data_IF_049545351817
#
_entry.id   IF_049545351817
#
_cell.length_a   1.000
_cell.length_b   1.000
_cell.length_c   1.000
_cell.angle_alpha   90.00
_cell.angle_beta   90.00
_cell.angle_gamma   90.00
#
_symmetry.space_group_name_H-M   'P 1'
#
loop_
_entity.id
_entity.type
_entity.pdbx_description
1 polymer ?
#
# COMPACT_ATOMS: atom_id res chain seq x y z
N UNK A 1 6.35 22.81 -9.47
CA UNK A 1 4.92 22.96 -8.93
C UNK A 1 4.95 21.60 -8.05
N UNK A 2 5.31 20.53 -8.62
CA UNK A 2 4.75 19.27 -8.26
C UNK A 2 5.63 17.91 -7.86
N UNK A 3 6.68 18.56 -7.66
CA UNK A 3 8.01 17.88 -7.95
C UNK A 3 8.87 17.56 -6.20
N UNK A 4 9.19 16.52 -5.61
CA UNK A 4 9.19 16.91 -4.17
C UNK A 4 10.48 15.65 -4.25
N UNK A 5 12.08 15.94 -3.37
CA UNK A 5 12.46 14.68 -3.45
C UNK A 5 12.07 13.57 -2.15
N UNK A 6 11.81 12.48 -2.20
CA UNK A 6 11.54 12.15 -1.25
C UNK A 6 12.48 10.89 -0.06
N UNK A 7 13.60 10.54 -0.48
CA UNK A 7 14.59 10.20 -0.05
C UNK A 7 15.86 11.02 -0.14
N UNK A 8 16.58 10.60 0.92
CA UNK A 8 17.88 11.02 0.73
C UNK A 8 18.53 12.53 1.47
N UNK A 9 19.24 12.89 0.87
CA UNK A 9 19.84 14.00 1.10
C UNK A 9 19.33 15.35 1.24
N UNK A 10 18.46 15.37 0.31
CA UNK A 10 16.91 16.47 -0.22
C UNK A 10 15.57 16.24 0.16
N UNK A 11 15.92 15.14 1.17
CA UNK A 11 14.45 14.57 1.42
C UNK A 11 13.69 16.28 1.93
N UNK A 12 12.14 15.72 1.41
CA UNK A 12 10.85 16.52 1.74
C UNK A 12 11.03 18.46 1.40
N UNK A 13 12.35 18.46 0.27
CA UNK A 13 12.83 19.91 -0.27
C UNK A 13 11.57 19.33 -1.31
N UNK A 14 10.57 21.01 -2.06
CA UNK A 14 10.46 20.93 -3.16
C UNK A 14 11.16 20.91 -4.62
N UNK A 15 11.08 20.86 -5.63
CA UNK A 15 12.69 20.13 -6.39
C UNK A 15 11.98 21.31 -7.12
N UNK A 16 13.25 22.46 -7.46
CA UNK A 16 13.30 23.60 -8.53
C UNK A 16 14.35 22.96 -9.79
N UNK A 17 14.59 23.60 -10.87
CA UNK A 17 15.63 22.91 -11.78
C UNK A 17 16.84 23.48 -11.04
N UNK A 18 17.05 24.38 -10.48
CA UNK A 18 18.61 24.12 -9.67
C UNK A 18 18.91 22.87 -8.44
N UNK A 19 17.76 22.57 -7.56
CA UNK A 19 18.35 21.19 -6.85
C UNK A 19 17.98 20.34 -7.66
N UNK A 20 17.53 20.33 -8.62
CA UNK A 20 17.35 19.11 -9.79
C UNK A 20 18.84 18.71 -10.48
N UNK A 21 19.42 19.50 -10.39
CA UNK A 21 20.86 19.36 -10.90
C UNK A 21 21.63 19.26 -10.02
N UNK A 22 21.88 19.47 -8.63
CA UNK A 22 21.98 19.58 -7.65
C UNK A 22 22.23 18.03 -6.79
N UNK A 23 21.00 17.52 -7.08
CA UNK A 23 20.52 16.44 -6.36
C UNK A 23 21.06 15.22 -7.25
N UNK A 24 21.18 15.46 -8.58
CA UNK A 24 21.53 14.56 -9.63
C UNK A 24 23.23 14.18 -9.19
N UNK A 25 23.65 15.59 -9.19
CA UNK A 25 25.18 15.06 -8.93
C UNK A 25 25.44 14.70 -7.61
N UNK A 26 25.04 15.01 -6.10
CA UNK A 26 25.00 14.84 -4.81
C UNK A 26 24.26 13.94 -3.91
N UNK A 27 23.49 13.36 -4.94
CA UNK A 27 22.39 12.44 -4.39
C UNK A 27 21.58 11.27 -5.53
N UNK A 28 22.44 10.85 -6.90
CA UNK A 28 21.26 10.39 -7.90
C UNK A 28 20.83 9.21 -7.93
N UNK A 29 20.79 8.55 -6.50
CA UNK A 29 20.11 7.57 -6.10
C UNK A 29 18.60 8.15 -5.44
N UNK A 30 18.11 9.07 -5.26
CA UNK A 30 17.11 9.53 -4.20
C UNK A 30 15.97 9.90 -4.93
N UNK A 31 14.85 9.16 -4.76
CA UNK A 31 14.02 9.25 -5.61
C UNK A 31 12.45 10.41 -5.28
N UNK A 32 12.26 10.98 -6.28
CA UNK A 32 11.01 11.63 -6.51
C UNK A 32 10.12 11.77 -6.78
N UNK A 33 8.89 12.41 -6.03
CA UNK A 33 7.40 12.61 -6.23
C UNK A 33 7.07 13.37 -6.96
N UNK A 34 6.02 12.98 -8.09
CA UNK A 34 5.92 13.86 -9.10
C UNK A 34 3.84 13.72 -8.10
N UNK A 35 3.63 14.78 -8.13
CA UNK A 35 1.88 15.49 -7.83
C UNK A 35 1.19 15.36 -8.96
N UNK A 36 1.24 14.61 -10.26
CA UNK A 36 0.50 14.74 -10.91
C UNK A 36 -0.76 14.22 -11.40
N UNK A 37 -1.07 13.38 -10.91
CA UNK A 37 -2.43 12.63 -10.83
C UNK A 37 -3.44 13.61 -10.34
N UNK A 38 -4.63 13.58 -11.41
CA UNK A 38 -5.72 13.73 -11.02
C UNK A 38 -6.80 12.93 -10.05
N UNK A 39 -6.86 13.68 -8.57
CA UNK A 39 -7.81 12.27 -7.80
C UNK A 39 -9.24 12.11 -8.36
N UNK A 40 -9.93 12.43 -9.27
CA UNK A 40 -11.27 12.21 -9.85
C UNK A 40 -10.76 10.93 -10.65
N UNK A 41 -9.81 10.81 -11.57
CA UNK A 41 -9.41 9.92 -12.50
C UNK A 41 -8.93 8.68 -11.48
N UNK A 42 -8.30 9.02 -10.59
CA UNK A 42 -7.77 7.97 -9.87
C UNK A 42 -8.99 6.87 -9.12
N UNK A 43 -10.15 7.36 -8.51
CA UNK A 43 -10.89 7.47 -7.98
C UNK A 43 -11.66 6.80 -8.76
N UNK A 44 -11.87 7.00 -10.38
CA UNK A 44 -12.74 6.20 -11.06
C UNK A 44 -11.56 4.71 -12.04
N UNK A 45 -10.53 5.31 -11.54
CA UNK A 45 -9.52 4.12 -11.98
C UNK A 45 -9.74 2.80 -11.14
N UNK A 46 -9.95 3.10 -9.67
CA UNK A 46 -10.09 2.35 -8.54
C UNK A 46 -11.66 1.74 -8.93
N UNK A 47 -12.64 2.45 -9.15
CA UNK A 47 -14.39 1.98 -9.25
C UNK A 47 -14.28 0.95 -10.15
N UNK A 48 -13.17 0.89 -11.56
CA UNK A 48 -13.73 -0.17 -12.30
C UNK A 48 -13.75 -1.23 -12.65
N UNK A 49 -14.71 -2.00 -12.50
CA UNK A 49 -15.10 -3.49 -12.07
C UNK A 49 -13.88 -4.30 -11.89
N UNK A 50 -13.16 -4.14 -13.29
CA UNK A 50 -11.85 -4.97 -13.37
C UNK A 50 -10.52 -4.40 -12.80
N UNK A 51 -10.78 -3.44 -11.61
CA UNK A 51 -9.43 -3.33 -11.43
C UNK A 51 -8.95 -3.90 -10.02
N UNK A 52 -7.55 -3.74 -9.78
CA UNK A 52 -7.49 -4.36 -8.57
C UNK A 52 -6.47 -3.07 -7.97
N UNK A 53 -5.99 -3.25 -6.23
CA UNK A 53 -5.26 -2.04 -5.90
C UNK A 53 -4.38 -3.42 -5.33
N UNK A 54 -3.47 -1.95 -6.12
CA UNK A 54 -1.36 -2.54 -5.77
C UNK A 54 -1.16 -1.49 -5.58
N UNK A 55 0.13 -1.60 -4.65
CA UNK A 55 1.20 -0.21 -4.13
C UNK A 55 2.10 0.15 -4.68
N UNK A 56 2.96 -0.64 -5.68
CA UNK A 56 3.62 0.07 -6.23
C UNK A 56 4.87 0.55 -5.68
N UNK A 57 4.93 0.14 -4.63
CA UNK A 57 5.88 1.22 -3.56
C UNK A 57 7.53 0.44 -3.89
N UNK A 58 8.28 1.79 -3.93
CA UNK A 58 9.53 1.49 -3.56
C UNK A 58 9.80 2.48 -2.89
N UNK A 59 10.96 2.03 -1.57
CA UNK A 59 11.37 2.06 -0.53
C UNK A 59 13.30 2.16 -0.66
N UNK A 60 13.83 3.21 -0.09
CA UNK A 60 15.23 3.61 -0.30
C UNK A 60 15.70 3.58 1.61
N UNK A 61 15.47 2.01 1.88
CA UNK A 61 15.53 1.63 3.31
C UNK A 61 14.12 2.17 4.00
N UNK A 62 14.29 3.30 5.13
CA UNK A 62 12.25 3.38 5.42
C UNK A 62 11.95 4.55 5.29
N UNK A 63 12.91 5.23 3.62
CA UNK A 63 12.05 6.39 2.96
C UNK A 63 11.78 5.88 2.02
N UNK A 64 10.62 6.60 1.60
CA UNK A 64 10.00 6.95 0.22
C UNK A 64 8.35 7.02 -0.08
N UNK A 65 7.70 6.65 -0.84
CA UNK A 65 6.00 6.96 -0.78
C UNK A 65 5.48 6.26 0.67
N UNK A 66 4.47 7.24 1.09
CA UNK A 66 3.46 6.75 1.95
C UNK A 66 2.34 5.49 1.29
N UNK A 67 2.11 5.40 0.18
CA UNK A 67 1.94 4.17 -0.59
C UNK A 67 2.54 2.81 -0.22
N UNK A 68 3.36 3.02 0.58
CA UNK A 68 4.47 1.48 1.07
C UNK A 68 3.48 1.31 2.19
N UNK A 69 2.40 1.75 3.29
CA UNK A 69 1.89 1.52 4.32
C UNK A 69 0.22 1.69 3.97
N UNK A 70 0.15 2.57 3.46
CA UNK A 70 -1.37 3.42 3.31
C UNK A 70 -1.95 2.91 1.92
N UNK A 71 -1.51 2.04 0.54
CA UNK A 71 -2.45 1.72 -0.16
C UNK A 71 -3.85 0.82 -0.14
N UNK A 72 -3.48 0.23 0.68
CA UNK A 72 -4.74 -0.68 0.94
C UNK A 72 -5.39 -0.31 2.09
N UNK A 73 -5.70 0.54 2.70
CA UNK A 73 -6.53 1.33 3.46
C UNK A 73 -6.91 2.19 2.97
N UNK A 74 -6.07 2.96 1.94
CA UNK A 74 -6.81 4.41 1.32
C UNK A 74 -7.59 4.15 0.02
N UNK A 75 -6.96 2.75 -0.46
CA UNK A 75 -7.76 2.05 -1.75
C UNK A 75 -9.48 1.61 -1.29
N UNK A 76 -9.24 0.62 -0.30
CA UNK A 76 -10.27 0.18 0.24
C UNK A 76 -11.62 1.57 1.02
N UNK A 77 -10.68 2.68 1.60
CA UNK A 77 -11.52 3.74 1.71
C UNK A 77 -12.17 4.59 0.89
N UNK A 78 -11.82 4.99 -0.42
CA UNK A 78 -11.66 5.22 -1.26
C UNK A 78 -13.01 4.55 -2.06
N UNK A 79 -13.08 3.45 -2.13
CA UNK A 79 -14.15 2.47 -2.51
C UNK A 79 -15.59 2.24 -1.60
N UNK A 80 -15.02 2.47 -0.28
CA UNK A 80 -16.32 2.77 0.76
C UNK A 80 -16.75 3.90 0.52
N UNK A 81 -16.22 4.80 0.50
CA UNK A 81 -16.39 6.55 0.32
C UNK A 81 -17.73 6.43 -0.78
N UNK A 82 -17.23 5.71 -1.60
CA UNK A 82 -18.07 5.87 -3.10
C UNK A 82 -19.20 4.91 -2.77
N UNK A 83 -19.69 4.51 -2.06
CA UNK A 83 -20.91 3.23 -1.87
C UNK A 83 -20.87 2.13 -1.68
N UNK A 84 -19.53 1.72 -2.11
CA UNK A 84 -18.80 -0.34 -2.49
C UNK A 84 -19.42 -0.90 -1.24
N UNK A 85 -19.69 -1.92 -0.57
CA UNK A 85 -19.86 -2.68 0.62
C UNK A 85 -18.63 -3.17 0.84
N UNK A 86 -18.26 -3.97 2.22
CA UNK A 86 -17.25 -4.08 2.61
C UNK A 86 -16.72 -5.17 2.02
N UNK A 87 -17.29 -6.24 1.32
CA UNK A 87 -16.95 -7.40 0.70
C UNK A 87 -16.29 -6.81 -0.62
N UNK A 88 -17.53 -5.98 -1.62
CA UNK A 88 -17.11 -5.54 -2.72
C UNK A 88 -15.58 -4.52 -2.52
N UNK A 89 -16.01 -3.60 -1.79
CA UNK A 89 -14.14 -3.16 -1.24
C UNK A 89 -12.91 -4.01 -1.18
N UNK A 90 -13.42 -4.72 -0.24
CA UNK A 90 -12.10 -5.47 -0.22
C UNK A 90 -11.56 -6.43 -0.91
N UNK A 91 -12.71 -7.16 -2.06
CA UNK A 91 -12.67 -7.90 -3.21
C UNK A 91 -11.06 -7.63 -4.23
N UNK A 92 -11.23 -5.99 -3.92
CA UNK A 92 -9.83 -5.49 -4.93
C UNK A 92 -8.93 -5.32 -4.58
N UNK A 93 -8.98 -5.69 -3.37
CA UNK A 93 -7.41 -6.19 -2.56
C UNK A 93 -7.06 -7.69 -2.01
N UNK A 94 -8.11 -8.51 -2.64
CA UNK A 94 -7.82 -10.02 -2.37
C UNK A 94 -8.24 -10.67 -3.59
N UNK A 95 -9.36 -10.67 -3.65
CA UNK A 95 -9.69 -12.41 -4.60
C UNK A 95 -9.27 -11.59 -5.92
N UNK A 96 -9.41 -9.94 -6.73
CA UNK A 96 -9.53 -9.10 -7.53
C UNK A 96 -8.34 -9.25 -8.43
N UNK A 97 -7.10 -9.16 -7.60
CA UNK A 97 -5.51 -9.48 -7.80
C UNK A 97 -5.59 -10.82 -8.10
N UNK A 98 -5.24 -11.58 -6.61
CA UNK A 98 -5.10 -13.25 -6.99
C UNK A 98 -6.11 -13.86 -8.37
N UNK A 99 -7.25 -13.10 -8.72
CA UNK A 99 -7.48 -14.14 -10.25
C UNK A 99 -7.02 -13.19 -11.56
N UNK A 100 -6.67 -12.35 -11.46
CA UNK A 100 -5.52 -11.50 -12.03
C UNK A 100 -4.44 -11.94 -12.47
N UNK A 101 -3.78 -12.76 -11.62
CA UNK A 101 -2.25 -13.59 -11.62
C UNK A 101 -2.51 -15.19 -11.52
N UNK A 102 -3.84 -15.99 -11.41
CA UNK A 102 -3.96 -17.06 -11.16
C UNK A 102 -3.51 -17.72 -10.06
N UNK A 103 -3.72 -17.06 -9.02
CA UNK A 103 -2.95 -17.39 -7.96
C UNK A 103 -4.80 -18.00 -6.97
N UNK A 104 -4.68 -18.87 -6.40
CA UNK A 104 -5.56 -19.49 -5.34
C UNK A 104 -6.06 -19.23 -4.04
N UNK A 105 -5.19 -18.08 -3.92
CA UNK A 105 -5.23 -17.25 -2.55
C UNK A 105 -6.53 -16.39 -2.58
N UNK A 106 -6.54 -14.97 -1.62
CA UNK A 106 -7.61 -13.90 -1.63
C UNK A 106 -8.97 -14.37 -1.51
N UNK A 107 -9.41 -15.44 -0.78
CA UNK A 107 -10.66 -15.81 -0.84
C UNK A 107 -10.58 -16.79 0.88
N UNK A 108 -11.60 -16.91 1.39
CA UNK A 108 -11.75 -17.68 3.09
C UNK A 108 -12.55 -18.62 2.50
N UNK A 109 -11.75 -19.97 2.06
CA UNK A 109 -12.57 -20.93 2.12
C UNK A 109 -11.75 -22.30 2.77
N UNK A 110 -12.50 -23.46 2.94
CA UNK A 110 -11.81 -24.47 3.75
C UNK A 110 -10.69 -25.25 2.87
N UNK A 111 -9.66 -25.55 3.26
CA UNK A 111 -8.62 -26.16 2.81
C UNK A 111 -7.45 -25.28 2.32
N UNK A 112 -8.22 -23.66 2.33
CA UNK A 112 -7.00 -22.55 1.67
C UNK A 112 -6.22 -22.43 2.90
N UNK A 113 -4.87 -22.02 2.66
CA UNK A 113 -3.95 -21.58 3.53
C UNK A 113 -4.25 -20.31 4.18
N UNK A 114 -4.70 -20.16 5.69
CA UNK A 114 -4.94 -18.87 6.43
C UNK A 114 -3.78 -17.52 6.12
N UNK A 115 -4.15 -17.43 5.57
CA UNK A 115 -3.17 -15.70 4.92
C UNK A 115 -4.66 -14.74 5.33
N UNK A 116 -4.58 -13.96 6.66
CA UNK A 116 -6.01 -13.76 6.67
C UNK A 116 -5.61 -12.08 7.11
N UNK A 117 -6.31 -11.35 7.70
CA UNK A 117 -5.88 -9.65 8.41
C UNK A 117 -7.39 -9.51 8.61
N UNK A 118 -7.89 -9.33 9.99
CA UNK A 118 -8.59 -8.72 10.61
C UNK A 118 -8.34 -7.09 10.98
N UNK A 119 -9.78 -6.84 10.35
CA UNK A 119 -9.32 -5.16 10.53
C UNK A 119 -10.68 -5.11 11.41
N UNK A 120 -10.80 -3.53 11.90
CA UNK A 120 -11.79 -2.93 12.55
C UNK A 120 -12.35 -1.77 11.51
N UNK A 121 -13.18 -2.17 10.93
CA UNK A 121 -13.82 -1.20 9.91
C UNK A 121 -14.06 0.47 10.49
N UNK A 122 -14.73 0.17 11.67
CA UNK A 122 -14.80 2.09 12.33
C UNK A 122 -12.93 2.40 11.89
N UNK A 123 -11.93 2.28 12.32
CA UNK A 123 -11.08 2.68 12.33
C UNK A 123 -9.86 2.19 11.66
N UNK A 124 -10.11 1.42 10.12
CA UNK A 124 -9.52 0.62 9.28
C UNK A 124 -9.00 2.24 8.22
N UNK A 125 -7.90 2.86 8.69
CA UNK A 125 -7.73 4.11 7.73
C UNK A 125 -5.83 4.11 7.03
N UNK A 126 -5.75 4.81 6.54
CA UNK A 126 -4.29 4.95 5.97
C UNK A 126 -3.80 6.45 6.90
N UNK A 127 -2.62 6.49 7.60
CA UNK A 127 -1.82 6.81 8.34
C UNK A 127 -0.11 6.97 7.75
N UNK A 128 0.05 6.72 6.66
CA UNK A 128 0.89 6.89 6.02
C UNK A 128 0.93 8.21 5.37
N UNK A 129 2.45 9.15 5.85
CA UNK A 129 2.65 10.49 5.35
C UNK A 129 3.66 10.63 4.58
N UNK A 130 4.32 11.52 3.89
CA UNK A 130 5.58 11.79 3.43
C UNK A 130 6.26 12.51 4.59
N UNK A 131 7.42 11.49 4.74
CA UNK A 131 8.23 11.77 5.73
C UNK A 131 8.38 10.70 6.85
N UNK A 132 6.86 9.86 6.55
CA UNK A 132 7.07 8.73 7.71
C UNK A 132 6.08 7.68 6.76
N UNK A 133 6.32 7.10 5.33
CA UNK A 133 6.28 6.13 4.26
C UNK A 133 5.40 4.63 5.16
N UNK A 134 6.24 4.54 6.51
CA UNK A 134 6.42 3.18 6.61
C UNK A 134 4.97 3.32 8.49
N UNK A 135 4.68 4.54 8.64
CA UNK A 135 3.32 4.63 9.40
C UNK A 135 2.30 3.16 9.66
N UNK A 136 2.68 2.60 10.49
CA UNK A 136 1.44 1.78 10.18
C UNK A 136 -0.03 1.62 10.04
N UNK A 137 -0.96 1.51 9.54
CA UNK A 137 -2.37 1.27 9.43
C UNK A 137 -3.39 1.42 10.68
N UNK A 138 -4.16 2.31 10.29
CA UNK A 138 -5.33 1.87 11.40
C UNK A 138 -6.27 0.94 11.37
N UNK A 139 -6.42 0.66 12.50
CA UNK A 139 -7.63 -0.79 12.33
C UNK A 139 -6.93 -1.89 12.49
N UNK A 140 -6.20 -2.41 12.11
CA UNK A 140 -5.51 -3.51 11.91
C UNK A 140 -5.43 -4.20 13.34
N UNK A 141 -6.00 -5.36 13.34
CA UNK A 141 -6.01 -6.13 14.77
C UNK A 141 -5.38 -7.21 15.11
N UNK A 142 -4.94 -7.99 13.84
CA UNK A 142 -4.47 -9.26 13.40
C UNK A 142 -4.15 -9.26 12.00
N UNK A 143 -2.82 -9.93 11.47
CA UNK A 143 -2.66 -9.97 10.75
C UNK A 143 -1.75 -11.69 10.68
N UNK A 144 -2.16 -13.11 9.85
CA UNK A 144 -2.01 -14.11 9.80
C UNK A 144 -1.48 -14.50 8.48
N UNK A 145 -0.59 -15.39 8.77
CA UNK A 145 -0.09 -15.79 7.53
C UNK A 145 0.83 -17.42 7.99
N UNK A 146 0.11 -17.90 6.94
CA UNK A 146 0.56 -19.60 7.36
C UNK A 146 -0.32 -20.23 8.50
N UNK A 147 -0.87 -19.37 9.14
CA UNK A 147 -1.75 -20.14 10.50
C UNK A 147 -0.82 -18.94 11.57
N UNK A 148 -0.26 -18.61 11.51
CA UNK A 148 0.52 -18.03 12.52
C UNK A 148 0.24 -16.02 12.41
N UNK A 149 0.04 -15.71 13.71
CA UNK A 149 -0.33 -14.67 13.61
C UNK A 149 0.99 -14.01 13.75
N UNK A 150 1.25 -12.97 13.15
CA UNK A 150 2.57 -11.71 12.66
C UNK A 150 2.31 -10.84 13.48
N UNK A 151 1.11 -10.07 13.09
CA UNK A 151 0.84 -8.39 13.89
C UNK A 151 -0.36 -8.75 14.53
N UNK A 152 -0.35 -8.16 15.88
CA UNK A 152 -1.36 -8.56 17.02
C UNK A 152 -1.60 -6.64 17.18
N UNK A 153 -2.64 -6.24 17.18
CA UNK A 153 -3.07 -4.52 17.77
C UNK A 153 -2.19 -3.85 16.87
N UNK A 154 -1.60 -3.98 15.81
CA UNK A 154 -1.41 -2.77 14.64
C UNK A 154 0.85 -3.61 15.38
N UNK A 155 1.04 -4.31 16.03
CA UNK A 155 2.19 -4.13 16.07
C UNK A 155 2.76 -5.76 15.61
N UNK A 156 3.82 -5.83 15.06
CA UNK A 156 4.78 -7.12 15.16
C UNK A 156 5.17 -8.10 15.91
N UNK A 157 4.48 -9.21 15.98
CA UNK A 157 4.36 -9.94 17.18
C UNK A 157 4.98 -11.37 17.14
N UNK A 158 5.12 -11.72 15.60
CA UNK A 158 5.67 -12.87 14.62
C UNK A 158 6.96 -13.07 13.97
N UNK A 159 7.28 -14.34 14.06
CA UNK A 159 8.29 -14.24 13.23
C UNK A 159 7.98 -13.79 11.50
N UNK A 160 8.87 -14.05 10.78
CA UNK A 160 8.80 -13.77 9.33
C UNK A 160 8.38 -14.90 8.62
N UNK A 161 6.82 -15.25 8.24
CA UNK A 161 6.15 -16.27 7.91
C UNK A 161 6.36 -16.18 6.43
N UNK A 162 5.68 -14.96 6.15
CA UNK A 162 5.80 -15.04 4.65
C UNK A 162 6.92 -15.80 3.77
N UNK A 163 6.29 -16.00 2.25
CA UNK A 163 6.97 -16.72 1.28
C UNK A 163 6.81 -16.02 -0.14
N UNK A 164 7.58 -15.73 -0.78
CA UNK A 164 7.67 -15.66 -2.25
C UNK A 164 6.61 -16.58 -3.07
N UNK A 165 5.72 -15.70 -3.48
CA UNK A 165 5.21 -16.47 -4.47
C UNK A 165 5.66 -16.65 -5.93
N UNK A 166 6.21 -17.91 -6.48
CA UNK A 166 6.20 -17.75 -8.06
C UNK A 166 5.53 -18.24 -8.93
N UNK A 167 5.21 -17.82 -9.76
CA UNK A 167 4.24 -18.35 -10.72
C UNK A 167 4.54 -20.06 -10.86
N UNK A 168 3.41 -20.67 -11.00
CA UNK A 168 2.71 -22.41 -11.60
C UNK A 168 3.52 -22.30 -12.74
#
# INVERSE_FOLDING_TARGET
>A
ESLEVSTGRFKGVPLTAELFARAREEDPDAYVIAHVMNPEEVDLCLLHKDSAIASDAVLRGDEGHPRAAGTFPRGIGILRKAGLSWPEAVRHATSRPAEMIWHRGGRIIEGANAELVVIDPDSYEDRGRFGAPLTAPGGVKWVVLNGVIVVEGGEIVGPSSGRILLGE
#
